data_IF_699326290863
#
_entry.id   IF_699326290863
#
_cell.length_a   1.000
_cell.length_b   1.000
_cell.length_c   1.000
_cell.angle_alpha   90.00
_cell.angle_beta   90.00
_cell.angle_gamma   90.00
#
_symmetry.space_group_name_H-M   'P 1'
#
loop_
_entity.id
_entity.type
_entity.pdbx_description
1 polymer ?
#
# COMPACT_ATOMS: atom_id res chain seq x y z
N UNK A 1 1.52 -11.03 25.54
CA UNK A 1 0.68 -10.81 24.10
C UNK A 1 1.84 -10.97 23.05
N UNK A 2 1.61 -10.87 21.97
CA UNK A 2 1.98 -10.78 20.87
C UNK A 2 1.85 -10.15 19.32
N UNK A 3 3.03 -9.85 18.48
CA UNK A 3 2.40 -9.02 16.99
C UNK A 3 3.69 -9.59 16.08
N UNK A 4 2.29 -10.18 15.65
CA UNK A 4 2.59 -10.99 14.39
C UNK A 4 2.84 -9.86 12.65
N UNK A 5 3.90 -9.39 12.22
CA UNK A 5 4.30 -8.65 11.06
C UNK A 5 4.61 -8.77 9.99
N UNK A 6 4.00 -8.56 8.78
CA UNK A 6 4.65 -8.91 7.47
C UNK A 6 5.80 -8.32 7.30
N UNK A 7 6.92 -8.61 7.19
CA UNK A 7 8.37 -8.06 6.35
C UNK A 7 8.37 -7.23 5.71
N UNK A 8 7.72 -6.73 4.59
CA UNK A 8 8.06 -5.67 4.21
C UNK A 8 6.95 -4.22 4.87
N UNK A 9 6.02 -4.33 5.81
CA UNK A 9 5.55 -2.98 6.49
C UNK A 9 5.83 -1.79 6.92
N UNK A 10 5.40 -0.73 6.52
CA UNK A 10 5.79 0.54 6.45
C UNK A 10 6.79 0.74 7.72
N UNK A 11 7.67 1.90 7.14
CA UNK A 11 8.28 1.57 8.55
C UNK A 11 7.86 2.37 9.86
N UNK A 12 6.26 2.99 10.05
CA UNK A 12 5.64 3.28 11.10
C UNK A 12 5.09 2.11 11.60
N UNK A 13 4.15 1.29 11.02
CA UNK A 13 3.93 -0.08 11.69
C UNK A 13 5.73 -0.29 12.40
N UNK A 14 6.89 -0.92 11.23
CA UNK A 14 7.64 -1.45 12.29
C UNK A 14 8.29 -0.67 13.97
N UNK A 15 8.01 1.01 13.28
CA UNK A 15 8.75 1.52 14.64
C UNK A 15 7.46 1.61 16.39
N UNK A 16 6.32 1.65 15.45
CA UNK A 16 5.08 1.46 16.61
C UNK A 16 5.20 0.03 17.32
N UNK A 17 5.82 -1.09 16.52
CA UNK A 17 5.99 -2.69 16.87
C UNK A 17 7.53 -2.32 18.37
N UNK A 18 8.15 -1.56 17.17
CA UNK A 18 9.34 -1.54 18.09
C UNK A 18 9.17 -0.78 19.45
N UNK A 19 8.13 0.12 19.48
CA UNK A 19 7.79 0.82 20.99
C UNK A 19 6.65 -0.37 21.66
N UNK A 20 6.52 -0.74 21.47
CA UNK A 20 5.84 -2.12 22.45
C UNK A 20 6.43 -2.55 23.05
N UNK A 21 6.07 -3.67 24.27
CA UNK A 21 6.75 -4.22 25.07
C UNK A 21 6.30 -6.25 24.82
N UNK A 22 5.31 -6.20 23.88
CA UNK A 22 5.01 -7.42 22.80
C UNK A 22 5.76 -7.67 22.53
N UNK A 23 5.67 -9.54 23.09
CA UNK A 23 6.65 -10.09 21.96
C UNK A 23 6.84 -10.36 20.21
N UNK A 24 7.25 -9.79 19.42
CA UNK A 24 7.97 -9.81 18.33
C UNK A 24 7.73 -10.64 17.59
N UNK A 25 7.05 -10.91 16.20
CA UNK A 25 7.15 -11.89 15.65
C UNK A 25 7.33 -11.28 14.10
N UNK A 26 8.08 -11.69 12.96
CA UNK A 26 7.87 -11.59 11.68
C UNK A 26 8.03 -12.62 10.81
N UNK A 27 6.95 -12.20 10.21
CA UNK A 27 6.85 -13.29 8.69
C UNK A 27 7.01 -12.79 7.53
N UNK A 28 7.55 -13.91 6.32
CA UNK A 28 7.83 -13.65 5.59
C UNK A 28 7.01 -12.45 4.19
N UNK A 29 7.10 -11.91 3.79
CA UNK A 29 6.24 -11.02 3.01
C UNK A 29 5.35 -11.92 2.60
N UNK A 30 3.78 -11.96 2.84
CA UNK A 30 2.44 -12.62 1.84
C UNK A 30 2.57 -14.24 1.75
N UNK A 31 3.88 -14.64 2.96
CA UNK A 31 4.08 -15.69 3.31
C UNK A 31 2.90 -16.49 4.06
N UNK A 32 1.89 -17.09 3.74
CA UNK A 32 0.71 -17.64 5.00
C UNK A 32 1.20 -18.55 5.60
N UNK A 33 2.03 -19.28 4.75
CA UNK A 33 2.85 -20.82 5.84
C UNK A 33 3.52 -20.52 6.77
N UNK A 34 4.43 -19.22 6.74
CA UNK A 34 5.29 -18.66 7.66
C UNK A 34 4.48 -17.78 9.01
N UNK A 35 3.25 -17.51 8.10
CA UNK A 35 2.29 -16.60 9.09
C UNK A 35 1.36 -17.58 9.79
N UNK A 36 1.50 -18.98 9.32
CA UNK A 36 0.55 -20.03 10.32
C UNK A 36 1.47 -20.02 11.49
N UNK A 37 2.94 -20.93 11.09
CA UNK A 37 4.20 -21.10 12.21
C UNK A 37 4.11 -19.92 13.04
N UNK A 38 4.06 -18.93 12.68
CA UNK A 38 4.43 -17.66 13.82
C UNK A 38 3.10 -17.64 14.62
N UNK A 39 1.86 -17.62 14.27
CA UNK A 39 0.88 -18.31 14.82
C UNK A 39 1.14 -19.22 16.49
N UNK A 40 1.52 -20.07 15.92
CA UNK A 40 1.64 -21.19 16.37
C UNK A 40 2.49 -21.31 17.44
N UNK A 41 4.06 -20.54 16.91
CA UNK A 41 4.96 -19.96 18.19
C UNK A 41 4.45 -19.69 19.03
N UNK A 42 3.87 -18.46 18.63
CA UNK A 42 3.18 -17.63 20.08
C UNK A 42 1.52 -18.48 20.82
N UNK A 43 1.40 -19.52 20.38
CA UNK A 43 0.04 -20.21 21.29
C UNK A 43 0.31 -19.68 22.41
N UNK A 44 1.12 -20.01 23.17
CA UNK A 44 1.61 -19.95 24.23
C UNK A 44 0.82 -18.23 24.97
N UNK A 45 0.79 -17.22 24.73
CA UNK A 45 0.47 -15.96 24.57
C UNK A 45 -1.01 -15.78 25.02
N UNK A 46 -1.15 -14.32 25.52
CA UNK A 46 -2.53 -14.22 25.54
C UNK A 46 -2.87 -13.92 25.02
N UNK A 47 -2.61 -13.00 23.94
CA UNK A 47 -3.29 -12.34 23.05
C UNK A 47 -2.29 -12.42 21.61
N UNK A 48 -2.92 -12.15 20.47
CA UNK A 48 -2.26 -11.81 19.60
C UNK A 48 -3.11 -11.22 18.06
N UNK A 49 -2.18 -10.26 17.35
CA UNK A 49 -2.27 -9.43 16.71
C UNK A 49 -1.48 -9.26 15.50
N UNK A 50 -2.22 -9.98 13.84
CA UNK A 50 -1.53 -10.00 12.84
C UNK A 50 -1.42 -8.28 12.05
N UNK A 51 -0.15 -7.79 11.93
CA UNK A 51 -0.26 -6.45 11.31
C UNK A 51 0.21 -6.51 9.84
N UNK A 52 -0.33 -5.97 8.82
CA UNK A 52 0.26 -5.89 7.70
C UNK A 52 -0.38 -4.44 6.90
N UNK A 53 0.20 -4.17 6.05
CA UNK A 53 -0.45 -3.21 5.06
C UNK A 53 -1.35 -4.10 4.68
N UNK A 54 -2.19 -3.27 3.83
CA UNK A 54 -3.56 -3.55 2.90
C UNK A 54 -2.45 -3.93 1.58
N UNK A 55 -1.72 -2.97 1.46
CA UNK A 55 -0.90 -2.10 -0.29
C UNK A 55 0.29 -1.65 0.09
N UNK A 56 1.23 -2.27 -0.57
CA UNK A 56 2.45 -2.33 -0.02
C UNK A 56 2.83 -1.54 -1.56
N UNK A 57 3.68 -0.18 -0.66
CA UNK A 57 3.79 1.14 -1.26
C UNK A 57 5.21 0.85 -2.51
N UNK A 58 6.07 0.21 -1.82
CA UNK A 58 6.91 -0.22 -3.21
C UNK A 58 6.87 -1.18 -3.97
N UNK A 59 6.19 -2.19 -3.60
CA UNK A 59 5.96 -3.44 -4.74
C UNK A 59 4.54 -3.31 -5.18
N UNK A 60 3.49 -2.46 -4.86
CA UNK A 60 2.34 -2.58 -5.86
C UNK A 60 1.59 -3.88 -5.30
N UNK A 61 2.48 -4.80 -4.12
CA UNK A 61 1.17 -5.80 -3.66
C UNK A 61 0.20 -5.54 -2.88
N UNK A 62 -0.85 -6.70 -2.67
CA UNK A 62 -1.78 -6.46 -1.92
C UNK A 62 -2.10 -7.55 -0.93
N UNK A 63 -2.25 -7.34 0.11
CA UNK A 63 -2.08 -8.38 1.09
C UNK A 63 -3.11 -9.55 0.38
N UNK A 64 -3.18 -10.81 1.37
CA UNK A 64 -3.92 -12.16 0.97
C UNK A 64 -4.85 -11.62 2.51
N UNK A 65 -5.40 -10.65 2.26
CA UNK A 65 -6.37 -10.45 3.50
C UNK A 65 -7.66 -11.73 4.06
N UNK A 66 -8.43 -12.08 2.47
CA UNK A 66 -9.13 -13.05 3.26
C UNK A 66 -8.08 -14.81 4.15
N UNK A 67 -7.09 -14.78 3.27
CA UNK A 67 -6.40 -16.28 4.28
C UNK A 67 -5.46 -15.37 5.61
N UNK A 68 -5.08 -14.28 5.65
CA UNK A 68 -5.09 -13.79 7.16
C UNK A 68 -5.88 -13.84 7.87
N UNK A 69 -6.99 -13.52 7.24
CA UNK A 69 -8.97 -13.92 8.12
C UNK A 69 -9.09 -14.83 8.02
N UNK A 70 -8.75 -15.89 7.60
CA UNK A 70 -9.44 -17.06 7.99
C UNK A 70 -7.91 -18.25 8.92
N UNK A 71 -6.69 -17.78 8.85
CA UNK A 71 -5.58 -17.72 9.80
C UNK A 71 -5.72 -17.39 11.64
N UNK A 72 -6.64 -15.66 11.56
CA UNK A 72 -6.67 -15.24 12.30
C UNK A 72 -7.88 -15.70 13.27
N UNK A 73 -9.23 -16.22 12.52
CA UNK A 73 -10.14 -16.77 12.99
C UNK A 73 -9.49 -18.24 13.42
N UNK A 74 -8.51 -18.61 13.08
CA UNK A 74 -8.36 -19.87 13.66
C UNK A 74 -7.55 -20.05 14.57
N UNK A 75 -6.79 -19.40 14.80
CA UNK A 75 -6.12 -18.67 15.97
C UNK A 75 -6.35 -17.62 16.65
N UNK A 76 -7.63 -17.33 17.18
CA UNK A 76 -8.06 -16.17 17.98
C UNK A 76 -7.06 -15.14 18.32
N UNK A 77 -6.83 -14.84 16.70
CA UNK A 77 -6.03 -13.45 16.39
C UNK A 77 -6.61 -12.22 15.69
N UNK A 78 -6.26 -10.69 16.62
CA UNK A 78 -6.97 -9.54 16.24
C UNK A 78 -6.19 -9.15 14.94
N UNK A 79 -6.68 -8.62 13.72
CA UNK A 79 -6.10 -8.32 12.28
C UNK A 79 -6.21 -6.57 12.54
N UNK A 80 -5.01 -5.98 12.22
CA UNK A 80 -5.16 -4.91 11.57
C UNK A 80 -4.01 -4.99 10.62
N UNK A 81 -5.28 -3.38 9.56
CA UNK A 81 -4.06 -3.37 8.44
C UNK A 81 -4.21 -2.12 8.17
N UNK A 82 -2.87 -1.53 7.54
CA UNK A 82 -2.74 -0.17 6.82
C UNK A 82 -3.60 0.14 4.94
N UNK A 83 -4.33 1.00 5.43
CA UNK A 83 -5.27 1.06 4.21
C UNK A 83 -4.38 2.58 3.44
N UNK A 84 -2.68 3.23 3.69
CA UNK A 84 -2.64 4.73 3.11
C UNK A 84 -2.75 4.44 1.65
N UNK A 85 -2.60 2.82 1.37
CA UNK A 85 -2.50 3.04 -0.69
C UNK A 85 -3.15 2.79 -1.00
N UNK A 86 -4.15 2.26 -0.61
CA UNK A 86 -5.61 1.33 -0.94
C UNK A 86 -6.94 2.06 -0.71
N UNK A 87 -7.45 2.97 0.25
CA UNK A 87 -8.60 3.98 0.67
C UNK A 87 -8.74 4.78 -0.28
N UNK A 88 -10.34 4.88 -0.72
CA UNK A 88 -10.28 5.56 -1.83
C UNK A 88 -10.32 5.27 -3.20
N UNK A 89 -9.78 4.12 -3.80
CA UNK A 89 -9.46 3.52 -5.28
C UNK A 89 -9.88 1.95 -5.22
N UNK A 90 -9.47 1.28 -4.48
CA UNK A 90 -9.19 -0.18 -4.30
C UNK A 90 -10.68 -1.09 -3.82
N UNK A 91 -10.68 -2.10 -4.47
CA UNK A 91 -12.10 -2.48 -4.33
C UNK A 91 -13.23 -1.94 -5.42
N UNK A 92 -14.29 -2.40 -5.30
CA UNK A 92 -15.18 -2.00 -5.67
C UNK A 92 -15.99 -0.92 -5.65
N UNK A 93 -15.97 -0.15 -4.88
CA UNK A 93 -16.56 0.88 -3.91
C UNK A 93 -15.90 1.68 -3.28
N UNK A 94 -14.13 1.70 -3.95
CA UNK A 94 -12.94 2.21 -3.38
C UNK A 94 -12.92 2.23 -1.58
N UNK A 95 -13.75 1.19 -0.85
CA UNK A 95 -13.63 1.11 0.13
C UNK A 95 -11.59 0.50 0.97
N UNK A 96 -10.85 -0.07 -0.32
CA UNK A 96 -9.36 -0.57 -0.33
C UNK A 96 -9.90 -1.84 -0.08
N UNK A 97 -8.16 -2.74 0.74
CA UNK A 97 -7.81 -4.29 0.55
C UNK A 97 -8.95 -5.50 1.02
N UNK A 98 -9.74 -4.59 1.87
CA UNK A 98 -10.68 -5.68 2.70
C UNK A 98 -11.51 -5.67 1.75
N UNK A 99 -12.23 -4.92 1.12
CA UNK A 99 -13.02 -4.80 -0.24
C UNK A 99 -12.50 -5.86 -1.50
N UNK A 100 -11.99 -5.31 -1.53
CA UNK A 100 -11.04 -6.40 -2.77
C UNK A 100 -10.84 -7.62 -2.58
N UNK A 101 -10.67 -7.70 -1.34
CA UNK A 101 -10.48 -9.50 -0.69
C UNK A 101 -11.82 -10.52 -0.46
N UNK A 102 -12.44 -9.78 -0.31
CA UNK A 102 -14.02 -9.44 -0.08
C UNK A 102 -14.25 -10.51 1.18
N UNK A 103 -13.40 -9.49 2.56
CA UNK A 103 -13.47 -9.92 3.87
C UNK A 103 -13.71 -8.50 4.39
N UNK A 104 -14.57 -7.77 3.96
CA UNK A 104 -15.66 -6.49 5.08
C UNK A 104 -16.36 -7.05 6.18
N UNK A 105 -15.44 -6.26 7.39
CA UNK A 105 -16.33 -6.45 8.70
C UNK A 105 -15.20 -8.28 9.34
N UNK A 106 -14.31 -8.30 8.65
CA UNK A 106 -13.60 -9.19 9.16
C UNK A 106 -12.12 -8.84 9.76
N UNK A 107 -12.12 -7.51 9.66
CA UNK A 107 -10.89 -6.71 10.05
C UNK A 107 -11.29 -5.99 11.34
N UNK A 108 -10.34 -5.77 12.33
CA UNK A 108 -10.43 -5.28 13.73
C UNK A 108 -10.27 -3.43 13.75
N UNK A 109 -8.82 -4.06 13.20
CA UNK A 109 -8.46 -2.12 13.17
C UNK A 109 -8.17 -1.92 11.75
N UNK A 110 -8.37 -0.53 10.72
CA UNK A 110 -7.81 -0.45 10.21
C UNK A 110 -7.12 1.10 10.70
N UNK A 111 -5.94 1.68 9.61
CA UNK A 111 -5.37 2.57 9.53
C UNK A 111 -5.36 3.33 8.71
N UNK A 112 -5.60 5.15 8.16
CA UNK A 112 -5.08 5.29 6.61
C UNK A 112 -4.86 6.55 6.83
N UNK A 113 -4.34 7.15 6.12
CA UNK A 113 -4.16 8.48 5.42
C UNK A 113 -4.97 9.60 4.95
N UNK A 114 -5.06 10.99 5.23
CA UNK A 114 -5.64 11.59 4.20
C UNK A 114 -4.42 12.45 3.51
N UNK A 115 -3.43 11.95 3.48
CA UNK A 115 -2.67 12.83 2.62
C UNK A 115 -2.25 12.24 1.56
N UNK A 116 -2.82 11.21 0.97
CA UNK A 116 -2.63 11.00 -0.55
C UNK A 116 -3.85 10.55 -1.20
N UNK A 117 -3.95 9.43 -1.94
CA UNK A 117 -5.40 9.22 -2.91
C UNK A 117 -6.88 9.64 -2.23
N UNK A 118 -6.80 10.03 -0.80
CA UNK A 118 -7.99 9.82 0.29
C UNK A 118 -7.98 11.53 0.63
N UNK A 119 -8.39 13.00 0.56
CA UNK A 119 -8.25 13.84 0.91
C UNK A 119 -7.34 14.83 0.79
N UNK A 120 -6.23 13.98 -0.01
CA UNK A 120 -4.94 14.92 -0.74
C UNK A 120 -4.48 16.04 0.46
N UNK A 121 -4.32 15.85 1.98
CA UNK A 121 -4.00 16.83 2.49
C UNK A 121 -3.14 16.64 3.39
N UNK A 122 -3.38 16.72 4.77
CA UNK A 122 -2.69 15.56 6.17
C UNK A 122 -3.01 15.21 6.94
N UNK A 123 -2.46 14.50 8.07
CA UNK A 123 -2.97 13.86 8.91
C UNK A 123 -3.77 12.17 8.63
N UNK A 124 -4.24 11.79 9.65
CA UNK A 124 -4.68 9.96 9.29
C UNK A 124 -5.57 9.95 10.02
N UNK A 125 -6.33 8.62 10.37
CA UNK A 125 -7.18 8.45 11.38
C UNK A 125 -7.47 6.67 11.40
N UNK A 126 -7.77 6.19 12.74
CA UNK A 126 -7.96 4.74 13.00
C UNK A 126 -9.39 4.74 13.00
N UNK A 127 -10.14 3.29 12.62
CA UNK A 127 -10.84 3.20 12.32
C UNK A 127 -11.23 1.86 12.96
N UNK A 128 -12.01 1.13 13.47
CA UNK A 128 -12.41 -0.47 13.84
C UNK A 128 -13.54 -0.14 15.13
N UNK A 129 -13.43 -2.01 15.38
CA UNK A 129 -14.65 -1.96 16.74
C UNK A 129 -14.70 -0.90 17.87
N UNK A 130 -15.87 -0.58 18.56
CA UNK A 130 -16.19 0.32 19.11
C UNK A 130 -15.15 0.76 20.56
N UNK A 131 -14.59 -0.30 20.83
CA UNK A 131 -14.24 -0.62 22.10
C UNK A 131 -13.06 -0.34 21.79
N UNK A 132 -12.40 -0.78 20.86
CA UNK A 132 -11.23 -0.36 20.58
C UNK A 132 -10.71 1.20 20.75
N UNK A 133 -11.68 1.75 19.37
CA UNK A 133 -11.77 3.14 19.25
C UNK A 133 -11.61 3.84 20.44
N UNK A 134 -12.73 3.43 21.74
CA UNK A 134 -13.16 4.31 22.42
C UNK A 134 -11.75 3.76 23.60
N UNK A 135 -10.96 2.65 23.61
CA UNK A 135 -9.99 2.59 24.48
C UNK A 135 -8.81 3.82 24.22
N UNK A 136 -8.36 3.55 22.89
CA UNK A 136 -7.55 4.48 21.99
C UNK A 136 -7.92 6.03 22.46
N UNK A 137 -8.77 6.48 22.17
CA UNK A 137 -9.34 7.64 22.38
C UNK A 137 -8.54 8.22 24.52
N UNK A 138 -8.57 7.52 24.98
CA UNK A 138 -8.33 7.59 26.18
C UNK A 138 -6.73 7.15 26.65
N UNK A 139 -5.74 6.71 25.77
CA UNK A 139 -4.93 5.88 25.94
C UNK A 139 -3.76 6.28 25.10
N UNK A 140 -4.07 6.85 23.83
CA UNK A 140 -3.37 6.85 22.88
C UNK A 140 -2.74 8.50 23.12
N UNK A 141 -1.17 8.27 23.51
CA UNK A 141 -0.54 9.96 23.79
C UNK A 141 -0.67 11.03 22.85
N UNK A 142 -0.19 10.16 21.20
CA UNK A 142 -0.44 10.98 20.15
C UNK A 142 -1.89 11.75 20.16
N UNK A 143 -2.55 10.85 20.26
CA UNK A 143 -4.39 11.51 20.21
C UNK A 143 -4.97 12.73 21.65
N UNK A 144 -4.05 12.19 22.63
CA UNK A 144 -4.53 13.16 23.92
C UNK A 144 -3.45 14.60 23.79
N UNK A 145 -2.60 14.14 23.58
CA UNK A 145 -1.21 15.21 23.66
C UNK A 145 -0.88 15.98 22.08
N UNK A 146 -1.33 15.67 21.27
CA UNK A 146 -0.97 16.49 19.93
C UNK A 146 -2.37 17.31 19.73
N UNK A 147 -2.10 18.17 18.68
CA UNK A 147 -3.68 18.78 18.12
C UNK A 147 -3.68 18.27 17.60
N UNK A 148 -5.37 18.79 17.41
CA UNK A 148 -6.37 17.75 16.49
C UNK A 148 -6.51 18.12 15.01
N UNK A 149 -6.97 17.57 13.96
CA UNK A 149 -6.67 18.16 12.80
C UNK A 149 -7.60 19.30 12.18
N UNK A 150 -6.69 19.86 11.67
CA UNK A 150 -7.24 21.32 11.00
C UNK A 150 -9.13 20.92 10.54
N UNK A 151 -10.29 21.83 10.83
CA UNK A 151 -11.67 21.44 10.47
C UNK A 151 -11.49 21.66 8.87
N UNK A 152 -10.94 22.13 8.44
CA UNK A 152 -10.45 22.08 6.94
C UNK A 152 -10.53 21.14 6.42
N UNK A 153 -9.34 20.56 6.68
CA UNK A 153 -9.41 19.00 6.11
C UNK A 153 -10.24 18.03 6.69
N UNK A 154 -10.62 18.11 8.05
CA UNK A 154 -11.50 17.30 8.41
C UNK A 154 -13.26 17.65 7.53
N UNK A 155 -13.36 18.66 6.82
CA UNK A 155 -14.78 19.37 5.88
C UNK A 155 -14.50 18.59 4.86
N UNK A 156 -12.81 18.65 4.34
CA UNK A 156 -12.98 18.12 3.29
C UNK A 156 -13.05 16.67 3.07
N UNK A 157 -12.59 15.89 4.07
CA UNK A 157 -12.17 14.22 3.86
C UNK A 157 -13.99 14.16 4.00
N UNK A 158 -14.59 14.61 4.74
CA UNK A 158 -15.69 14.22 4.95
C UNK A 158 -16.68 14.41 3.40
N UNK A 159 -16.33 15.48 2.76
CA UNK A 159 -17.05 15.77 1.78
C UNK A 159 -16.49 14.73 0.54
N UNK A 160 -15.37 14.13 0.49
CA UNK A 160 -14.36 13.05 -0.20
C UNK A 160 -14.92 12.08 -0.17
N UNK A 161 -15.79 11.39 1.37
CA UNK A 161 -16.43 10.04 1.01
C UNK A 161 -17.55 10.18 1.38
N UNK A 162 -17.72 11.36 0.87
CA UNK A 162 -19.41 11.27 0.37
C UNK A 162 -19.40 11.34 -1.16
N UNK A 163 -18.86 11.83 -1.60
CA UNK A 163 -18.42 11.70 -2.95
C UNK A 163 -17.56 10.63 -3.57
N UNK A 164 -17.17 9.56 -2.47
CA UNK A 164 -16.57 8.51 -3.17
C UNK A 164 -17.71 7.29 -2.89
N UNK A 165 -18.84 7.77 -1.90
CA UNK A 165 -20.19 6.60 -1.69
C UNK A 165 -20.75 6.96 -3.02
N UNK A 166 -20.94 7.97 -3.38
CA UNK A 166 -22.08 8.12 -4.72
C UNK A 166 -21.55 8.31 -6.24
N UNK A 167 -20.54 7.93 -6.38
CA UNK A 167 -19.69 7.96 -7.66
C UNK A 167 -18.51 7.06 -7.59
N UNK A 168 -18.22 6.01 -8.33
CA UNK A 168 -17.27 5.19 -9.13
C UNK A 168 -15.97 5.84 -10.33
N UNK A 169 -16.34 6.36 -11.19
CA UNK A 169 -16.25 6.69 -12.46
C UNK A 169 -14.56 7.27 -12.07
N UNK A 170 -13.52 7.98 -10.91
CA UNK A 170 -12.24 8.56 -10.96
C UNK A 170 -11.95 6.70 -10.58
N UNK A 171 -12.25 6.23 -10.10
CA UNK A 171 -11.62 4.54 -9.62
C UNK A 171 -11.73 3.65 -10.69
N UNK A 172 -12.98 3.50 -11.73
CA UNK A 172 -12.85 3.10 -12.42
C UNK A 172 -11.70 3.41 -13.85
N UNK A 173 -12.18 4.33 -14.05
CA UNK A 173 -10.85 5.17 -14.68
C UNK A 173 -9.53 4.88 -14.40
N UNK A 174 -8.85 4.85 -13.44
CA UNK A 174 -7.59 4.91 -12.80
C UNK A 174 -7.67 3.13 -12.41
N UNK A 175 -8.57 2.40 -12.62
CA UNK A 175 -8.09 0.82 -12.89
C UNK A 175 -8.20 0.27 -14.29
N UNK A 176 -9.22 1.01 -15.51
CA UNK A 176 -8.48 0.92 -16.26
C UNK A 176 -7.16 1.22 -17.49
N UNK A 177 -6.71 2.42 -16.51
CA UNK A 177 -5.49 3.17 -17.03
C UNK A 177 -4.66 2.09 -16.25
N UNK A 178 -4.29 1.33 -15.26
CA UNK A 178 -3.54 0.76 -14.68
C UNK A 178 -3.43 -0.41 -15.37
N UNK A 179 -4.58 -1.00 -15.67
CA UNK A 179 -4.62 -2.43 -17.11
C UNK A 179 -4.02 -2.38 -18.21
N UNK A 180 -4.13 -1.16 -18.71
CA UNK A 180 -3.57 -0.57 -20.19
C UNK A 180 -2.27 -0.11 -20.02
N UNK A 181 -1.77 0.65 -18.71
CA UNK A 181 -0.22 0.79 -18.77
C UNK A 181 0.50 -0.67 -18.60
N UNK A 182 0.15 -1.24 -17.66
CA UNK A 182 1.04 -2.95 -17.32
C UNK A 182 1.08 -3.79 -18.46
N UNK A 183 -0.37 -3.67 -19.03
CA UNK A 183 -0.80 -4.52 -20.64
C UNK A 183 0.71 -3.93 -21.48
N UNK A 184 0.76 -2.87 -21.67
CA UNK A 184 1.77 -1.65 -22.71
C UNK A 184 3.41 -2.29 -22.53
N UNK A 185 3.50 -1.67 -21.31
CA UNK A 185 4.31 -2.02 -20.15
C UNK A 185 5.19 -3.23 -20.69
N UNK A 186 4.49 -4.60 -19.91
CA UNK A 186 5.16 -5.80 -20.62
C UNK A 186 5.07 -5.84 -22.00
N UNK A 187 3.80 -6.15 -22.57
CA UNK A 187 4.18 -6.15 -24.20
C UNK A 187 5.88 -5.25 -24.97
N UNK A 188 6.01 -4.23 -24.57
CA UNK A 188 7.51 -3.79 -24.65
C UNK A 188 8.64 -4.28 -24.05
N UNK A 189 8.34 -5.23 -23.40
CA UNK A 189 9.40 -6.37 -22.80
C UNK A 189 9.91 -5.71 -20.98
N UNK A 190 9.11 -4.57 -20.62
CA UNK A 190 9.69 -4.57 -19.28
C UNK A 190 9.37 -5.52 -18.14
N UNK A 191 10.33 -5.99 -17.36
CA UNK A 191 9.97 -6.93 -16.10
C UNK A 191 9.57 -5.83 -15.32
N UNK A 192 7.44 -6.24 -14.93
CA UNK A 192 7.12 -5.74 -13.90
C UNK A 192 6.51 -6.28 -13.47
N UNK A 193 6.12 -5.74 -11.81
CA UNK A 193 5.73 -7.25 -11.05
C UNK A 193 4.60 -7.01 -11.41
N UNK A 194 3.74 -8.26 -11.11
CA UNK A 194 2.75 -8.63 -11.35
C UNK A 194 1.57 -8.39 -10.32
N UNK A 195 0.28 -8.15 -10.64
CA UNK A 195 -0.83 -7.20 -10.08
C UNK A 195 -1.80 -6.37 -10.68
N UNK A 196 -2.96 -5.86 -9.94
CA UNK A 196 -3.68 -5.54 -10.21
C UNK A 196 -3.56 -3.37 -9.72
N UNK A 197 -2.62 -3.42 -8.52
CA UNK A 197 -2.60 -2.11 -7.86
C UNK A 197 -1.91 -1.00 -9.12
N UNK A 198 -2.69 0.56 -8.94
CA UNK A 198 -2.22 1.33 -9.91
C UNK A 198 -0.24 2.01 -9.62
N UNK A 199 0.35 1.07 -8.28
CA UNK A 199 2.04 1.01 -8.09
C UNK A 199 2.32 0.56 -9.17
N UNK A 200 2.93 0.66 -9.97
CA UNK A 200 3.63 -0.55 -11.03
C UNK A 200 5.13 -0.15 -10.73
N UNK A 201 6.00 -1.12 -10.52
CA UNK A 201 7.42 -1.21 -10.49
C UNK A 201 7.34 -1.56 -11.52
N UNK A 202 8.77 -1.30 -11.99
CA UNK A 202 9.69 -1.15 -13.13
C UNK A 202 10.75 -1.86 -12.69
N UNK A 203 11.39 -3.26 -12.81
CA UNK A 203 12.53 -3.53 -12.73
C UNK A 203 13.59 -3.29 -13.15
N UNK A 204 14.47 -2.77 -12.53
CA UNK A 204 15.99 -2.42 -12.88
C UNK A 204 16.95 -2.84 -12.22
N UNK A 205 16.89 -3.70 -11.30
CA UNK A 205 17.86 -4.63 -10.33
C UNK A 205 18.81 -3.58 -10.01
N UNK A 206 19.41 -2.83 -10.71
CA UNK A 206 20.83 -1.99 -10.54
C UNK A 206 20.74 -0.12 -10.34
N UNK A 207 21.28 -0.01 -9.24
CA UNK A 207 20.82 1.23 -8.80
C UNK A 207 21.16 2.74 -9.66
N UNK A 208 22.46 2.61 -10.25
CA UNK A 208 22.78 3.32 -11.31
C UNK A 208 22.07 3.38 -12.15
N UNK A 209 21.40 2.22 -13.06
CA UNK A 209 20.69 1.95 -14.19
C UNK A 209 19.32 2.70 -13.56
N UNK A 210 19.09 2.52 -12.53
CA UNK A 210 17.38 3.30 -11.90
C UNK A 210 17.53 5.06 -12.22
N UNK A 211 18.61 5.60 -11.19
CA UNK A 211 18.77 6.89 -11.55
C UNK A 211 19.00 7.05 -12.99
N UNK A 212 19.98 6.46 -14.24
CA UNK A 212 20.08 6.99 -15.15
C UNK A 212 18.89 7.03 -15.92
N UNK A 213 18.00 5.73 -15.71
CA UNK A 213 16.72 6.18 -16.52
C UNK A 213 15.67 6.90 -15.75
N UNK A 214 15.43 7.39 -14.75
CA UNK A 214 14.91 8.42 -14.30
C UNK A 214 15.19 9.84 -14.71
N UNK A 215 16.54 10.27 -14.56
CA UNK A 215 17.28 11.23 -15.10
C UNK A 215 16.88 11.45 -16.84
N UNK A 216 16.88 10.02 -17.46
CA UNK A 216 16.15 10.56 -19.28
C UNK A 216 15.17 10.90 -19.21
N UNK A 217 14.26 9.65 -18.21
CA UNK A 217 13.01 9.83 -18.21
C UNK A 217 12.47 11.58 -17.99
N UNK A 218 13.01 12.10 -17.34
CA UNK A 218 12.59 13.27 -16.92
C UNK A 218 12.71 14.23 -18.43
N UNK A 219 13.93 14.44 -18.79
CA UNK A 219 13.77 15.09 -20.64
C UNK A 219 12.94 14.77 -21.60
N UNK A 220 12.34 13.69 -20.99
CA UNK A 220 10.86 13.69 -22.30
C UNK A 220 10.01 14.02 -21.28
N UNK A 221 9.85 14.50 -20.57
CA UNK A 221 8.74 15.20 -19.59
C UNK A 221 8.24 14.23 -18.63
N UNK A 222 8.75 12.99 -18.18
CA UNK A 222 8.02 12.46 -17.52
C UNK A 222 8.71 12.09 -16.18
N UNK A 223 7.97 13.10 -15.02
CA UNK A 223 8.10 12.61 -13.91
C UNK A 223 8.26 11.21 -13.04
N UNK A 224 9.37 10.19 -12.56
CA UNK A 224 9.61 9.28 -11.85
C UNK A 224 10.63 8.85 -11.16
N UNK A 225 10.77 8.41 -10.07
CA UNK A 225 12.02 8.35 -9.49
C UNK A 225 12.14 7.09 -9.27
N UNK A 226 14.08 6.90 -9.35
CA UNK A 226 14.51 5.73 -8.93
C UNK A 226 14.40 5.12 -7.42
N UNK A 227 14.07 3.95 -7.17
CA UNK A 227 14.16 3.42 -5.64
C UNK A 227 15.36 2.24 -5.76
N UNK A 228 16.10 2.44 -4.81
CA UNK A 228 16.94 1.63 -4.79
C UNK A 228 17.40 1.30 -3.26
N UNK A 229 18.53 0.74 -2.45
CA UNK A 229 18.64 0.76 -1.34
C UNK A 229 19.12 2.06 -0.27
N UNK A 230 18.83 2.37 0.75
CA UNK A 230 18.63 1.34 1.78
C UNK A 230 16.46 1.67 1.52
N UNK A 231 16.20 2.05 0.74
CA UNK A 231 14.77 1.91 0.40
C UNK A 231 14.07 0.91 0.11
N UNK A 232 14.96 -0.35 -0.90
CA UNK A 232 14.38 -1.06 -1.28
C UNK A 232 15.41 -2.15 -0.94
N UNK A 233 15.57 -2.89 -0.59
CA UNK A 233 16.70 -4.42 -1.07
C UNK A 233 18.12 -4.04 -2.00
N UNK A 234 19.24 -4.72 -0.92
CA UNK A 234 20.01 -4.71 -2.57
C UNK A 234 19.80 -5.67 -3.46
N UNK A 235 19.83 -4.97 -4.98
CA UNK A 235 19.77 -5.62 -6.30
C UNK A 235 18.06 -5.83 -6.39
N UNK A 236 17.40 -4.95 -5.90
CA UNK A 236 16.13 -5.03 -6.12
C UNK A 236 15.21 -3.77 -6.36
N UNK A 237 16.44 -2.39 -6.86
CA UNK A 237 16.23 -1.28 -7.41
C UNK A 237 15.03 -1.29 -8.79
N UNK A 238 14.42 -0.06 -8.65
CA UNK A 238 13.44 0.02 -9.81
C UNK A 238 12.85 1.16 -9.65
N UNK A 239 12.22 1.50 -11.37
CA UNK A 239 11.50 2.81 -10.85
C UNK A 239 9.75 2.84 -10.45
N UNK A 240 9.50 3.26 -9.70
CA UNK A 240 8.19 3.07 -9.06
C UNK A 240 7.26 4.12 -9.89
N UNK A 241 6.22 3.47 -11.21
CA UNK A 241 5.31 4.50 -11.35
C UNK A 241 4.45 4.34 -10.35
N UNK A 242 3.43 5.48 -10.28
CA UNK A 242 2.38 5.47 -9.56
C UNK A 242 0.97 6.30 -10.95
N UNK A 243 0.48 5.58 -10.84
CA UNK A 243 -0.76 6.06 -12.07
C UNK A 243 -1.59 6.60 -11.12
N UNK A 244 -2.55 7.47 -11.93
CA UNK A 244 -3.88 8.42 -11.23
C UNK A 244 -5.17 8.12 -12.30
N UNK A 245 -6.26 8.90 -11.82
CA UNK A 245 -7.39 9.01 -12.36
C UNK A 245 -6.72 10.37 -13.27
N UNK A 246 -6.19 11.38 -12.68
CA UNK A 246 -6.15 12.22 -13.80
C UNK A 246 -5.31 11.95 -15.25
N UNK A 247 -4.60 10.86 -15.09
CA UNK A 247 -4.03 10.64 -15.83
C UNK A 247 -5.44 10.31 -17.33
N UNK A 248 -4.82 10.96 -18.76
CA UNK A 248 -5.34 10.52 -19.75
C UNK A 248 -4.48 9.72 -20.85
N UNK A 249 -5.44 8.99 -21.70
CA UNK A 249 -4.63 8.07 -22.64
C UNK A 249 -3.50 8.38 -23.32
N UNK A 250 -3.64 9.69 -23.61
CA UNK A 250 -2.62 10.20 -24.56
C UNK A 250 -1.21 10.26 -23.46
N UNK A 251 -1.52 10.68 -21.98
CA UNK A 251 -0.70 10.57 -21.24
C UNK A 251 0.35 9.40 -20.99
N UNK A 252 -0.57 8.41 -21.10
CA UNK A 252 -0.04 7.14 -20.76
C UNK A 252 0.88 6.62 -22.13
N UNK A 253 0.40 6.89 -23.15
CA UNK A 253 1.17 6.34 -24.08
C UNK A 253 2.38 7.35 -24.74
N UNK A 254 1.87 8.50 -24.07
CA UNK A 254 3.74 9.25 -24.17
C UNK A 254 4.31 8.76 -23.28
N UNK A 255 3.73 8.07 -22.00
CA UNK A 255 5.09 7.62 -20.68
C UNK A 255 5.86 6.39 -21.49
N UNK A 256 4.51 5.05 -21.81
CA UNK A 256 5.05 3.97 -22.17
C UNK A 256 6.53 4.19 -23.63
N UNK A 257 5.50 5.43 -24.19
CA UNK A 257 6.54 5.68 -25.68
C UNK A 257 8.32 6.36 -24.80
N UNK A 258 8.32 6.98 -23.91
CA UNK A 258 9.02 7.89 -23.53
C UNK A 258 10.42 6.80 -22.99
N UNK A 259 9.39 5.41 -21.55
CA UNK A 259 10.51 4.27 -21.39
C UNK A 259 10.80 3.33 -22.31
N UNK A 260 9.92 3.40 -23.43
CA UNK A 260 10.37 2.37 -24.54
C UNK A 260 11.89 2.93 -25.11
N UNK A 261 11.87 4.12 -25.99
CA UNK A 261 13.05 4.94 -26.51
C UNK A 261 13.83 4.60 -25.96
N UNK A 262 13.89 4.80 -24.27
CA UNK A 262 15.16 5.20 -23.35
C UNK A 262 15.64 3.18 -22.67
N UNK A 263 14.32 2.74 -22.54
CA UNK A 263 14.69 0.59 -22.35
C UNK A 263 15.36 0.88 -23.28
N UNK A 264 15.16 0.79 -24.08
CA UNK A 264 15.89 0.36 -25.50
C UNK A 264 17.74 0.75 -25.70
N UNK A 265 17.49 2.34 -25.79
CA UNK A 265 19.22 2.43 -25.39
C UNK A 265 19.75 1.98 -24.16
N UNK A 266 19.45 2.05 -23.14
CA UNK A 266 19.92 1.85 -21.74
C UNK A 266 20.49 0.11 -21.89
N UNK A 267 19.85 -0.56 -22.99
CA UNK A 267 19.86 -1.89 -22.90
C UNK A 267 18.65 -2.93 -21.65
N UNK A 268 17.80 -2.07 -21.86
CA UNK A 268 16.76 -2.90 -20.23
C UNK A 268 15.77 -3.74 -21.50
N UNK A 269 15.94 -3.06 -22.16
CA UNK A 269 14.43 -4.19 -23.16
C UNK A 269 15.16 -4.33 -24.58
N UNK A 270 14.92 -5.23 -25.59
CA UNK A 270 15.34 -5.18 -26.66
C UNK A 270 14.64 -4.58 -28.12
#
# INVERSE_FOLDING_TARGET
DAIISDALNHASIIDGVRLCKAQRYRYEHNNMSDLEMKLQESSHLRSRIIVTDGSFSMDGTIAQLDKICDLADKYDAIVMIDECHSSGFLGKTGRGTHEYRGVMGRIDIITGTLGKALGGASGGFTSGRKEIIDMLRQKSRPYLFSNTLAPSIVGGSIAVLDMLTEKTELRDKLENNTKYFRKKMTEAGFDIKPGDHPIVPIMLYDAVLAQTMAAKLLEEGIYVIGFFFPVVAKGQARIRVQLSAAHEQSHLDKAIAAFTKIGKELGVIK
#
